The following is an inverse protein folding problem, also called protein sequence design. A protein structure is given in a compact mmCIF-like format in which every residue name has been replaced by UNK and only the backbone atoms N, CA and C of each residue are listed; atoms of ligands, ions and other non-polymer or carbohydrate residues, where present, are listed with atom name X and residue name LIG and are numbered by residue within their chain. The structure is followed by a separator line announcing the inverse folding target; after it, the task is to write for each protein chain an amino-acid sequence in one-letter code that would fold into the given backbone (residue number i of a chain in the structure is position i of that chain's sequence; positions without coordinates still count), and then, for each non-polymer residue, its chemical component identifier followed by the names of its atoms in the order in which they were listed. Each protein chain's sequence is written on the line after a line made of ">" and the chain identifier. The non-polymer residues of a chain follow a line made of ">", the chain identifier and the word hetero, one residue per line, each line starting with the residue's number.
data_IF_743536658589
#
_entry.id   IF_743536658589
#
_cell.length_a   1.000
_cell.length_b   1.000
_cell.length_c   1.000
_cell.angle_alpha   90.00
_cell.angle_beta   90.00
_cell.angle_gamma   90.00
#
_symmetry.space_group_name_H-M   'P 1'
#
loop_
_entity.id
_entity.type
_entity.pdbx_description
1 polymer ?
#
# COMPACT_ATOMS: atom_id res chain seq x y z
N UNK A 1 17.32 -11.64 -22.91
CA UNK A 1 15.98 -12.19 -22.65
C UNK A 1 15.50 -12.23 -21.83
N UNK A 2 16.16 -12.91 -20.66
CA UNK A 2 15.47 -13.49 -19.32
C UNK A 2 15.36 -11.94 -18.58
N UNK A 3 16.15 -11.49 -18.65
CA UNK A 3 16.01 -9.97 -17.74
C UNK A 3 14.60 -9.29 -18.41
N UNK A 4 14.56 -9.01 -19.45
CA UNK A 4 13.60 -8.15 -19.95
C UNK A 4 12.19 -8.83 -19.72
N UNK A 5 12.03 -10.15 -19.86
CA UNK A 5 10.97 -11.03 -19.65
C UNK A 5 10.58 -10.65 -17.71
N UNK A 6 11.58 -10.63 -16.78
CA UNK A 6 11.61 -9.99 -15.26
C UNK A 6 10.72 -9.41 -15.31
N UNK A 7 11.26 -7.83 -15.87
CA UNK A 7 10.99 -6.38 -15.79
C UNK A 7 9.40 -6.34 -16.14
N UNK A 8 9.28 -7.21 -17.07
CA UNK A 8 7.67 -6.84 -17.75
C UNK A 8 6.74 -7.73 -16.86
N UNK A 9 7.37 -9.08 -16.31
CA UNK A 9 6.47 -9.97 -15.63
C UNK A 9 6.09 -8.38 -13.80
N UNK A 10 7.21 -8.13 -13.30
CA UNK A 10 7.17 -7.24 -12.63
C UNK A 10 6.47 -6.05 -12.84
N UNK A 11 6.57 -5.46 -13.66
CA UNK A 11 5.86 -4.23 -14.15
C UNK A 11 4.07 -4.90 -14.17
N UNK A 12 3.92 -6.05 -14.90
CA UNK A 12 2.54 -6.10 -14.73
C UNK A 12 1.87 -6.92 -13.58
N UNK A 13 2.53 -7.09 -12.68
CA UNK A 13 2.28 -7.26 -11.50
C UNK A 13 1.90 -6.46 -10.39
N UNK A 14 2.82 -5.11 -10.75
CA UNK A 14 2.61 -3.70 -10.09
C UNK A 14 1.65 -3.42 -11.04
N UNK A 15 1.18 -3.30 -11.74
CA UNK A 15 -0.09 -2.57 -12.66
C UNK A 15 -1.32 -3.96 -11.67
N UNK A 16 -1.15 -4.71 -11.60
CA UNK A 16 -2.40 -5.56 -11.11
C UNK A 16 -2.61 -4.79 -9.48
N UNK A 17 -1.46 -4.99 -8.76
CA UNK A 17 -1.50 -4.07 -7.51
C UNK A 17 -2.39 -2.59 -7.40
N UNK A 18 -2.35 -1.83 -8.65
CA UNK A 18 -2.96 -0.49 -8.64
C UNK A 18 -4.09 -0.77 -9.42
N UNK A 19 -4.25 -2.03 -10.69
CA UNK A 19 -5.59 -2.13 -10.79
C UNK A 19 -6.58 -2.85 -9.32
N UNK A 20 -6.32 -3.66 -8.56
CA UNK A 20 -7.03 -4.05 -7.59
C UNK A 20 -7.63 -3.09 -6.79
N UNK A 21 -6.23 -2.14 -6.26
CA UNK A 21 -6.81 -0.85 -5.64
C UNK A 21 -7.58 -0.02 -5.85
N UNK A 22 -7.21 0.30 -7.28
CA UNK A 22 -8.38 1.13 -8.10
C UNK A 22 -9.64 0.54 -8.25
N UNK A 23 -10.13 -0.89 -8.11
CA UNK A 23 -11.10 -1.64 -8.16
C UNK A 23 -11.99 -1.15 -6.84
N UNK A 24 -11.15 -1.27 -5.88
CA UNK A 24 -11.37 -1.58 -4.75
C UNK A 24 -12.36 0.00 -4.67
N UNK A 25 -11.50 1.08 -4.41
CA UNK A 25 -12.00 2.37 -4.19
C UNK A 25 -13.06 2.77 -5.29
N UNK A 26 -13.20 2.06 -6.17
CA UNK A 26 -14.35 2.25 -7.36
C UNK A 26 -15.57 2.25 -6.67
N UNK A 27 -15.52 0.63 -6.05
CA UNK A 27 -16.50 -0.11 -5.83
C UNK A 27 -17.10 0.87 -4.62
N UNK A 28 -16.30 1.48 -3.74
CA UNK A 28 -16.77 2.10 -2.48
C UNK A 28 -17.38 3.63 -3.13
N UNK A 29 -16.78 4.37 -4.25
CA UNK A 29 -17.25 5.42 -4.56
C UNK A 29 -18.89 5.06 -5.00
N UNK A 30 -19.18 3.93 -6.10
CA UNK A 30 -20.25 3.76 -6.57
C UNK A 30 -21.14 3.46 -5.17
N UNK A 31 -20.77 2.86 -3.82
CA UNK A 31 -21.80 2.88 -2.85
C UNK A 31 -21.96 3.96 -1.92
N UNK A 32 -21.04 5.00 -1.97
CA UNK A 32 -20.88 5.60 -1.19
C UNK A 32 -21.93 6.83 -1.72
N UNK A 33 -22.71 6.88 -3.34
CA UNK A 33 -23.47 7.71 -3.74
C UNK A 33 -24.85 7.21 -3.44
N UNK A 34 -25.06 5.79 -3.00
CA UNK A 34 -26.28 5.27 -2.80
C UNK A 34 -26.61 5.16 -0.79
N UNK A 35 -25.48 5.81 -0.15
CA UNK A 35 -25.88 5.74 1.30
C UNK A 35 -26.56 6.75 1.68
N UNK A 36 -27.64 6.70 2.36
CA UNK A 36 -28.44 7.15 3.40
C UNK A 36 -28.14 8.87 3.39
N UNK A 37 -26.93 9.04 3.85
CA UNK A 37 -26.60 9.98 4.27
C UNK A 37 -26.08 11.20 3.00
N UNK A 38 -25.48 10.73 2.11
CA UNK A 38 -25.48 11.12 0.91
C UNK A 38 -25.96 12.46 0.46
N UNK A 39 -26.96 12.46 0.49
CA UNK A 39 -28.00 13.92 -0.09
C UNK A 39 -27.54 15.08 1.20
N UNK A 40 -27.16 14.80 2.38
CA UNK A 40 -27.29 15.50 3.08
C UNK A 40 -25.96 16.10 3.38
N UNK A 41 -24.49 15.98 2.32
CA UNK A 41 -23.57 16.43 2.06
C UNK A 41 -23.45 17.97 1.43
N UNK A 42 -22.38 19.08 1.73
CA UNK A 42 -22.39 19.70 0.63
C UNK A 42 -22.19 19.90 -0.65
N UNK A 43 -23.01 20.91 -1.67
CA UNK A 43 -22.66 20.37 -2.77
C UNK A 43 -21.38 20.47 -3.30
N UNK A 44 -20.39 20.87 -2.71
CA UNK A 44 -19.32 20.63 -2.99
C UNK A 44 -18.78 19.70 -3.19
N UNK A 45 -19.35 18.53 -1.58
CA UNK A 45 -18.46 17.26 -1.55
C UNK A 45 -19.07 16.30 -2.41
N UNK A 46 -20.17 16.26 -2.57
CA UNK A 46 -20.74 15.98 -3.73
C UNK A 46 -20.14 15.45 -5.15
N UNK A 47 -20.39 16.95 -5.70
CA UNK A 47 -19.12 17.32 -6.53
C UNK A 47 -18.01 16.75 -6.14
N UNK A 48 -17.39 16.88 -5.17
CA UNK A 48 -15.84 16.37 -5.32
C UNK A 48 -15.75 14.65 -5.39
N UNK A 49 -16.64 14.14 -4.72
CA UNK A 49 -16.91 12.70 -4.73
C UNK A 49 -17.58 12.17 -6.15
N UNK A 50 -17.72 13.19 -7.12
CA UNK A 50 -18.48 12.45 -8.42
C UNK A 50 -17.08 12.57 -9.34
N UNK A 51 -16.15 13.59 -9.01
CA UNK A 51 -15.25 13.69 -9.83
C UNK A 51 -13.97 12.72 -9.64
N UNK A 52 -13.97 12.50 -7.78
CA UNK A 52 -13.28 11.47 -7.57
C UNK A 52 -13.33 10.71 -8.22
N UNK A 53 -14.95 9.44 -8.24
CA UNK A 53 -15.34 8.74 -9.53
C UNK A 53 -14.74 8.49 -10.62
N UNK A 54 -14.71 9.63 -11.35
CA UNK A 54 -14.79 9.51 -12.56
C UNK A 54 -13.39 9.70 -12.71
N UNK A 55 -12.47 10.27 -11.87
CA UNK A 55 -10.77 10.14 -12.31
C UNK A 55 -10.36 8.59 -11.75
N UNK A 56 -11.13 8.01 -10.58
CA UNK A 56 -10.82 6.60 -10.43
C UNK A 56 -11.28 5.41 -11.76
N UNK A 57 -12.04 6.02 -12.08
CA UNK A 57 -12.63 5.42 -13.40
C UNK A 57 -11.55 5.53 -14.43
N UNK A 58 -11.42 6.33 -15.01
CA UNK A 58 -10.81 6.94 -15.85
C UNK A 58 -9.30 6.35 -15.82
N UNK A 59 -8.81 5.88 -14.22
CA UNK A 59 -8.03 5.41 -13.86
C UNK A 59 -7.55 4.07 -14.17
N UNK A 60 -8.57 3.33 -14.22
CA UNK A 60 -8.80 2.26 -14.23
C UNK A 60 -8.79 1.66 -15.94
N UNK A 61 -9.41 2.08 -16.76
CA UNK A 61 -9.68 2.24 -18.21
C UNK A 61 -8.21 2.36 -18.45
N UNK A 62 -7.49 3.17 -18.30
CA UNK A 62 -5.59 3.26 -18.56
C UNK A 62 -5.14 2.34 -17.73
N UNK A 63 -5.20 1.87 -16.92
CA UNK A 63 -4.15 0.65 -16.30
C UNK A 63 -5.30 -1.04 -17.19
N UNK A 64 -6.65 -0.90 -17.35
CA UNK A 64 -6.51 -2.28 -17.87
C UNK A 64 -6.32 -2.04 -19.79
N UNK A 65 -6.10 -0.97 -20.40
CA UNK A 65 -5.45 -0.44 -21.52
C UNK A 65 -3.95 -1.28 -21.66
N UNK A 66 -2.97 -1.44 -20.73
CA UNK A 66 -1.57 -2.48 -20.75
C UNK A 66 -1.99 -3.68 -20.49
N UNK A 67 -2.76 -4.87 -20.07
CA UNK A 67 -3.49 -5.51 -20.72
C UNK A 67 -3.89 -5.85 -22.20
N UNK A 68 -4.67 -4.94 -22.51
CA UNK A 68 -5.08 -4.92 -23.69
C UNK A 68 -4.07 -4.92 -25.27
N UNK A 69 -2.98 -3.89 -24.94
CA UNK A 69 -2.08 -3.05 -26.02
C UNK A 69 -1.06 -4.89 -25.55
N UNK A 70 -0.94 -5.04 -24.67
CA UNK A 70 -0.13 -6.33 -24.55
C UNK A 70 -0.33 -7.62 -25.64
N UNK A 71 -1.69 -7.85 -25.23
CA UNK A 71 -2.25 -9.01 -26.03
C UNK A 71 -3.05 -8.49 -27.46
N UNK A 72 -2.75 -7.15 -27.94
CA UNK A 72 -3.37 -7.08 -28.90
C UNK A 72 -2.24 -6.49 -30.28
N UNK A 73 -1.26 -5.89 -29.62
CA UNK A 73 -0.50 -5.02 -30.16
C UNK A 73 0.87 -6.11 -30.27
N UNK A 74 1.09 -6.41 -29.30
CA UNK A 74 2.08 -6.64 -28.60
C UNK A 74 2.00 -8.68 -29.05
N UNK A 75 0.81 -9.07 -29.44
CA UNK A 75 0.29 -10.40 -29.51
C UNK A 75 0.81 -11.47 -28.43
N UNK A 76 1.29 -10.71 -27.12
CA UNK A 76 1.48 -11.54 -26.02
C UNK A 76 3.17 -11.77 -26.03
N UNK A 77 3.94 -10.89 -26.57
CA UNK A 77 5.38 -11.22 -26.94
C UNK A 77 6.08 -10.31 -26.26
N UNK A 78 7.17 -10.51 -25.15
CA UNK A 78 7.71 -9.85 -24.45
C UNK A 78 8.41 -8.66 -25.06
N UNK A 79 7.87 -7.54 -25.35
CA UNK A 79 8.77 -6.42 -26.11
C UNK A 79 9.57 -5.27 -25.43
N UNK A 80 10.40 -4.70 -25.64
CA UNK A 80 11.09 -3.32 -25.40
C UNK A 80 9.72 -1.66 -25.55
N UNK A 81 9.40 -2.30 -26.39
CA UNK A 81 8.44 -1.27 -26.98
C UNK A 81 6.82 -1.57 -25.92
N UNK A 82 6.94 -2.21 -25.26
CA UNK A 82 5.82 -2.94 -24.18
C UNK A 82 6.15 -2.43 -22.78
N UNK A 83 7.19 -2.47 -22.45
CA UNK A 83 8.22 -2.42 -21.26
C UNK A 83 7.98 -0.70 -21.07
N UNK A 84 8.09 0.09 -21.92
CA UNK A 84 8.02 1.30 -22.42
C UNK A 84 7.04 1.91 -22.00
N UNK A 85 5.42 1.26 -22.57
CA UNK A 85 3.99 1.55 -22.35
C UNK A 85 3.67 1.28 -20.91
N UNK A 86 4.22 0.18 -20.53
CA UNK A 86 4.06 0.07 -19.06
C UNK A 86 4.20 1.35 -18.12
N UNK A 87 6.14 1.84 -18.19
CA UNK A 87 6.01 2.74 -17.59
C UNK A 87 5.44 3.97 -17.55
N UNK A 88 5.25 4.36 -19.27
CA UNK A 88 4.57 5.25 -19.44
C UNK A 88 3.31 5.72 -19.01
N UNK A 89 2.60 4.34 -19.12
CA UNK A 89 1.17 4.48 -18.66
C UNK A 89 0.89 4.49 -16.92
N UNK A 90 1.77 4.25 -16.49
CA UNK A 90 1.77 3.70 -14.63
C UNK A 90 2.25 5.00 -13.84
N UNK A 91 2.95 5.80 -14.66
CA UNK A 91 3.93 7.09 -13.90
C UNK A 91 2.56 8.08 -13.55
N UNK A 92 1.45 8.53 -14.40
CA UNK A 92 0.41 9.79 -14.45
C UNK A 92 -0.43 8.97 -13.34
N UNK A 93 -0.84 7.76 -13.59
CA UNK A 93 -2.03 6.72 -12.70
C UNK A 93 -1.35 7.13 -10.94
N UNK A 94 -0.35 7.30 -10.55
CA UNK A 94 -0.46 7.17 -9.20
C UNK A 94 -1.15 8.82 -8.43
N UNK A 95 -1.11 10.08 -9.82
CA UNK A 95 -1.73 10.97 -9.07
C UNK A 95 -3.44 10.99 -8.43
N UNK A 96 -4.02 10.43 -9.66
CA UNK A 96 -5.47 10.38 -9.43
C UNK A 96 -5.47 9.52 -8.15
N UNK A 97 -4.71 8.88 -7.59
CA UNK A 97 -4.86 8.13 -5.87
C UNK A 97 -4.57 8.68 -5.15
N UNK A 98 -3.45 9.42 -5.47
CA UNK A 98 -3.37 10.87 -4.39
C UNK A 98 -4.42 11.75 -3.91
N UNK A 99 -5.04 12.06 -5.53
CA UNK A 99 -6.29 12.98 -4.98
C UNK A 99 -7.66 12.50 -4.55
N UNK A 100 -7.70 11.19 -5.15
CA UNK A 100 -8.88 10.41 -4.61
C UNK A 100 -8.99 10.27 -2.86
N UNK A 101 -7.42 10.14 -2.39
CA UNK A 101 -7.24 9.60 -1.16
C UNK A 101 -7.36 10.96 -0.16
N UNK A 102 -7.01 12.28 -0.50
CA UNK A 102 -7.26 13.47 -0.30
C UNK A 102 -8.52 14.07 -0.09
N UNK A 103 -9.54 13.67 -0.84
CA UNK A 103 -10.86 14.10 -1.36
C UNK A 103 -11.72 12.92 -0.42
N UNK A 104 -11.08 11.95 -0.30
CA UNK A 104 -12.24 10.97 0.88
C UNK A 104 -11.59 11.33 2.20
N UNK A 105 -10.26 11.70 2.54
CA UNK A 105 -10.74 12.46 3.94
C UNK A 105 -10.98 13.95 3.79
N UNK A 106 -10.68 14.14 2.91
CA UNK A 106 -11.54 15.91 2.95
C UNK A 106 -13.23 15.44 3.45
N UNK A 107 -13.70 14.87 2.41
CA UNK A 107 -15.09 14.67 2.81
C UNK A 107 -15.08 13.76 4.24
N UNK A 108 -14.47 13.03 4.73
CA UNK A 108 -14.25 12.28 5.98
C UNK A 108 -14.09 13.23 7.03
N UNK A 109 -13.14 13.80 6.82
CA UNK A 109 -13.05 15.46 8.08
C UNK A 109 -14.10 16.49 7.81
N UNK A 110 -14.42 16.75 7.14
CA UNK A 110 -15.80 17.65 6.73
C UNK A 110 -16.96 17.18 7.83
N UNK A 111 -17.04 15.95 7.48
CA UNK A 111 -18.43 15.49 8.68
C UNK A 111 -18.01 15.48 9.75
N UNK A 112 -17.01 15.28 10.09
CA UNK A 112 -16.64 15.33 11.85
C UNK A 112 -16.20 16.48 12.51
N UNK A 113 -15.28 17.06 11.52
CA UNK A 113 -14.14 18.32 12.36
C UNK A 113 -15.15 19.73 12.22
N UNK A 114 -15.95 19.54 10.19
CA UNK A 114 -16.14 20.89 9.57
C UNK A 114 -15.12 21.15 8.73
N UNK A 115 -15.36 22.10 8.56
CA UNK A 115 -14.69 22.28 6.89
C UNK A 115 -13.44 22.62 6.97
N UNK A 116 -13.06 23.55 7.88
CA UNK A 116 -11.05 23.80 8.02
C UNK A 116 -10.80 22.61 8.83
N UNK A 117 -11.19 21.41 9.98
CA UNK A 117 -10.59 20.08 9.81
C UNK A 117 -10.58 19.06 8.59
N UNK A 118 -11.57 19.40 7.49
CA UNK A 118 -11.62 18.78 6.41
C UNK A 118 -10.55 18.68 5.41
N UNK A 119 -10.40 20.05 5.67
CA UNK A 119 -9.41 21.03 4.67
C UNK A 119 -8.02 20.49 4.66
N UNK A 120 -7.73 20.85 6.53
CA UNK A 120 -6.28 20.06 7.14
C UNK A 120 -5.84 18.93 6.49
N UNK A 121 -7.14 17.80 6.88
CA UNK A 121 -7.06 16.44 6.97
C UNK A 121 -6.85 15.93 5.45
N UNK A 122 -7.67 16.34 4.23
CA UNK A 122 -7.59 16.21 2.97
C UNK A 122 -6.22 16.99 2.18
N UNK A 123 -5.39 17.87 2.30
CA UNK A 123 -4.68 18.23 1.86
C UNK A 123 -3.28 17.73 2.28
N UNK A 124 -3.48 17.61 3.91
CA UNK A 124 -2.70 16.94 4.55
C UNK A 124 -1.96 15.15 4.04
N UNK A 125 -3.57 14.66 3.81
CA UNK A 125 -3.34 13.65 3.21
C UNK A 125 -2.72 12.87 1.81
N UNK A 126 -3.42 14.10 0.97
CA UNK A 126 -2.53 14.19 -0.03
C UNK A 126 -1.08 14.63 -0.11
N UNK A 127 -1.08 15.76 0.41
CA UNK A 127 0.52 16.53 0.58
C UNK A 127 1.54 14.75 1.12
N UNK A 128 1.09 14.15 2.18
CA UNK A 128 1.03 12.82 2.30
C UNK A 128 2.11 11.81 1.18
N UNK A 129 0.64 11.92 0.79
CA UNK A 129 0.62 10.83 -0.33
C UNK A 129 1.46 11.08 -1.47
N UNK A 130 1.45 12.20 -2.03
CA UNK A 130 2.16 12.95 -3.08
C UNK A 130 4.09 13.12 -2.99
N UNK A 131 4.15 13.32 -1.23
CA UNK A 131 5.71 13.23 -1.13
C UNK A 131 6.03 11.85 -0.80
N UNK A 132 5.23 11.08 -0.86
CA UNK A 132 5.78 9.59 -0.17
C UNK A 132 5.80 8.84 -1.78
N UNK A 133 4.96 8.97 -2.48
CA UNK A 133 4.48 8.37 -3.99
C UNK A 133 4.98 9.42 -5.26
N UNK A 134 5.42 10.51 -5.03
CA UNK A 134 5.97 10.95 -5.88
C UNK A 134 7.50 12.10 -5.41
N UNK A 135 7.62 12.90 -4.22
CA UNK A 135 8.86 13.57 -3.73
C UNK A 135 10.11 12.77 -3.46
N UNK A 136 9.62 11.50 -2.76
CA UNK A 136 10.61 10.65 -2.81
C UNK A 136 11.49 10.05 -3.92
N UNK A 137 10.73 9.99 -4.81
CA UNK A 137 11.10 9.45 -6.25
C UNK A 137 11.54 10.32 -7.17
N UNK A 138 11.42 11.47 -7.30
CA UNK A 138 12.24 12.92 -8.20
C UNK A 138 13.86 13.37 -7.18
N UNK A 139 13.19 13.58 -5.91
CA UNK A 139 14.66 13.62 -5.12
C UNK A 139 15.69 12.42 -5.40
N UNK A 140 15.37 11.03 -5.20
CA UNK A 140 16.42 9.98 -5.82
C UNK A 140 16.72 9.08 -6.41
N UNK A 141 16.07 9.62 -7.37
CA UNK A 141 15.81 9.72 -9.57
C UNK A 141 17.46 10.44 -9.54
N UNK A 142 17.80 11.39 -9.07
CA UNK A 142 18.74 12.52 -8.90
C UNK A 142 19.68 12.27 -8.52
N UNK A 143 20.19 11.55 -7.29
CA UNK A 143 20.68 11.49 -6.83
C UNK A 143 21.89 9.70 -6.43
N UNK A 144 20.53 9.03 -7.16
CA UNK A 144 21.28 7.10 -7.43
C UNK A 144 21.56 6.80 -9.18
N UNK A 145 20.82 7.98 -9.64
CA UNK A 145 21.05 7.73 -11.67
C UNK A 145 22.18 7.04 -11.74
N UNK A 146 23.49 8.47 -11.27
CA UNK A 146 24.92 7.43 -11.96
C UNK A 146 25.44 6.48 -10.90
N UNK A 147 24.82 6.12 -10.04
CA UNK A 147 25.41 4.74 -9.49
C UNK A 147 24.53 3.42 -9.81
N UNK A 148 23.72 3.64 -10.08
CA UNK A 148 22.73 2.49 -10.92
C UNK A 148 24.17 2.03 -12.31
N UNK A 149 24.10 2.61 -13.02
CA UNK A 149 24.67 2.77 -14.27
C UNK A 149 26.18 1.90 -14.18
N UNK A 150 26.80 2.80 -13.03
CA UNK A 150 28.47 1.88 -12.42
C UNK A 150 28.14 0.27 -12.21
N UNK A 151 27.14 0.32 -11.75
CA UNK A 151 27.12 -1.18 -11.14
C UNK A 151 26.63 -2.48 -12.17
N UNK A 152 25.96 -1.54 -13.33
CA UNK A 152 25.70 -2.50 -14.78
C UNK A 152 26.74 -2.98 -15.35
N UNK A 153 27.86 -1.79 -15.47
CA UNK A 153 29.34 -1.77 -16.02
C UNK A 153 30.36 -3.24 -15.38
N UNK A 154 29.71 -3.44 -14.23
CA UNK A 154 30.68 -3.82 -12.85
C UNK A 154 29.93 -5.51 -12.38
N UNK A 155 28.87 -6.10 -13.32
CA UNK A 155 28.35 -6.91 -12.43
C UNK A 155 28.97 -8.20 -13.21
N UNK A 156 29.48 -8.95 -12.86
CA UNK A 156 29.97 -10.27 -13.13
C UNK A 156 29.35 -11.37 -12.87
N UNK A 157 28.71 -12.27 -13.95
CA UNK A 157 27.79 -13.11 -13.27
C UNK A 157 27.91 -14.58 -12.33
N UNK A 158 29.19 -14.42 -11.95
CA UNK A 158 29.67 -15.72 -11.80
C UNK A 158 29.77 -15.80 -9.76
N UNK A 159 28.88 -14.95 -9.23
CA UNK A 159 28.81 -14.74 -7.62
C UNK A 159 27.47 -15.17 -7.50
N UNK A 160 26.65 -16.35 -7.03
CA UNK A 160 25.46 -16.30 -6.65
C UNK A 160 25.24 -17.81 -6.20
N UNK A 161 26.41 -18.59 -5.76
CA UNK A 161 26.03 -20.21 -5.26
C UNK A 161 25.61 -20.20 -3.98
N UNK A 162 24.28 -19.94 -3.37
CA UNK A 162 23.94 -20.89 -1.88
C UNK A 162 22.55 -19.66 -1.40
N UNK A 163 22.43 -18.50 -1.81
CA UNK A 163 21.94 -17.69 -0.98
C UNK A 163 20.52 -17.03 -2.47
N UNK A 164 19.52 -17.46 -1.79
CA UNK A 164 18.44 -16.52 -2.97
C UNK A 164 19.25 -14.98 -3.37
N UNK A 165 18.90 -14.82 -4.86
CA UNK A 165 19.01 -14.00 -5.61
C UNK A 165 18.90 -12.38 -4.86
N UNK A 166 19.19 -11.41 -5.06
CA UNK A 166 18.60 -9.95 -4.54
C UNK A 166 17.65 -9.92 -5.50
N UNK A 167 17.08 -10.01 -6.81
CA UNK A 167 16.12 -10.51 -7.60
C UNK A 167 14.79 -10.99 -6.75
N UNK A 168 15.10 -12.33 -6.25
CA UNK A 168 13.85 -13.20 -5.66
C UNK A 168 13.65 -12.38 -4.37
N UNK A 169 14.59 -11.82 -3.49
CA UNK A 169 14.30 -10.93 -2.20
C UNK A 169 12.99 -10.19 -2.42
N UNK A 170 13.45 -9.44 -3.44
CA UNK A 170 12.70 -8.28 -4.21
C UNK A 170 11.37 -8.55 -4.44
N UNK A 171 11.52 -9.62 -5.39
CA UNK A 171 10.35 -10.00 -5.67
C UNK A 171 9.48 -10.50 -4.58
N UNK A 172 9.88 -10.99 -3.75
CA UNK A 172 9.37 -11.59 -2.19
C UNK A 172 8.77 -10.37 -1.37
N UNK A 173 9.92 -9.46 -1.21
CA UNK A 173 8.94 -8.43 -0.37
C UNK A 173 8.29 -7.38 -1.15
N UNK A 174 8.22 -7.52 -2.40
CA UNK A 174 7.06 -7.24 -3.44
C UNK A 174 6.12 -7.71 -3.56
N UNK A 175 5.99 -9.20 -3.63
CA UNK A 175 4.98 -9.91 -3.11
C UNK A 175 4.42 -9.81 -1.63
N UNK A 176 4.73 -9.99 -0.36
CA UNK A 176 4.29 -9.51 0.52
C UNK A 176 3.81 -8.23 0.77
N UNK A 177 4.21 -7.00 0.16
CA UNK A 177 3.33 -5.62 0.02
C UNK A 177 2.08 -6.10 -0.17
N UNK A 178 1.83 -7.03 -1.73
CA UNK A 178 0.66 -7.50 -2.57
C UNK A 178 -0.23 -8.10 -1.84
N UNK A 179 0.40 -9.04 -1.00
CA UNK A 179 -0.83 -9.92 -0.05
C UNK A 179 -1.46 -8.77 0.76
N UNK A 180 -1.20 -8.01 1.72
CA UNK A 180 -1.50 -6.98 2.68
C UNK A 180 -2.00 -5.78 1.63
N UNK A 181 -1.60 -4.83 0.68
CA UNK A 181 -2.27 -4.12 0.36
C UNK A 181 -3.84 -4.16 -0.01
N UNK A 182 -4.48 -4.76 -0.76
CA UNK A 182 -5.67 -5.58 -1.00
C UNK A 182 -6.62 -5.18 0.13
N UNK A 183 -6.40 -5.70 1.11
CA UNK A 183 -7.03 -5.99 2.48
C UNK A 183 -7.11 -4.54 3.46
N UNK A 184 -5.81 -3.88 3.42
CA UNK A 184 -5.61 -2.18 3.86
C UNK A 184 -6.98 -1.71 2.87
N UNK A 185 -6.37 -1.52 1.53
CA UNK A 185 -7.97 -0.58 0.71
C UNK A 185 -9.13 -0.91 0.95
N UNK A 186 -9.10 -2.57 1.32
CA UNK A 186 -10.76 -2.68 1.50
C UNK A 186 -11.47 -2.13 2.64
N UNK A 187 -11.07 -1.95 3.93
CA UNK A 187 -11.07 -1.68 4.74
C UNK A 187 -11.00 0.18 5.00
N UNK A 188 -10.18 0.46 4.38
CA UNK A 188 -10.33 1.82 4.25
C UNK A 188 -11.60 2.22 3.22
N UNK A 189 -12.08 1.40 2.37
CA UNK A 189 -13.58 2.06 1.99
C UNK A 189 -14.53 1.41 2.33
N UNK A 190 -14.29 0.39 3.30
CA UNK A 190 -16.14 0.65 4.10
C UNK A 190 -15.82 1.32 5.56
N UNK A 191 -14.34 1.64 5.80
CA UNK A 191 -14.19 3.14 6.74
C UNK A 191 -14.99 4.39 5.94
N UNK A 192 -14.82 4.41 4.70
CA UNK A 192 -15.90 5.66 3.90
C UNK A 192 -16.77 6.00 4.32
N UNK A 193 -17.21 4.55 3.48
CA UNK A 193 -18.52 3.97 3.54
C UNK A 193 -19.92 4.19 4.97
N UNK A 194 -19.19 4.01 6.39
CA UNK A 194 -19.37 3.82 7.41
C UNK A 194 -19.97 5.62 7.82
N UNK A 195 -18.84 6.30 7.38
CA UNK A 195 -19.30 7.80 7.59
C UNK A 195 -20.29 8.58 6.97
N UNK A 196 -21.07 8.04 5.87
CA UNK A 196 -22.04 8.56 5.29
C UNK A 196 -23.73 7.49 5.75
N UNK A 197 -23.26 6.40 7.01
CA UNK A 197 -24.55 5.48 7.36
C UNK A 197 -25.27 6.32 8.20
N UNK A 198 -26.61 6.08 8.05
CA UNK A 198 -27.29 7.11 9.51
C UNK A 198 -26.79 6.15 10.63
N UNK A 199 -26.20 5.21 11.07
CA UNK A 199 -25.84 4.56 12.47
C UNK A 199 -24.73 5.48 12.88
N UNK A 200 -23.76 5.99 12.02
CA UNK A 200 -22.59 6.93 12.38
C UNK A 200 -22.72 7.93 12.85
N UNK A 201 -24.12 8.56 12.48
CA UNK A 201 -24.29 10.18 13.12
C UNK A 201 -24.70 9.81 14.50
N UNK A 202 -25.18 8.88 15.25
CA UNK A 202 -25.83 8.46 16.64
C UNK A 202 -24.50 7.97 17.39
N UNK A 203 -23.29 7.61 16.85
CA UNK A 203 -22.00 7.54 17.56
C UNK A 203 -21.78 9.06 18.76
N UNK A 204 -21.24 8.56 19.73
CA UNK A 204 -20.90 10.32 20.34
C UNK A 204 -19.40 10.47 19.16
N UNK A 205 -19.41 11.80 19.60
CA UNK A 205 -18.26 12.55 19.32
C UNK A 205 -16.56 11.94 19.34
N UNK A 206 -16.51 11.46 20.68
CA UNK A 206 -15.31 11.21 20.68
C UNK A 206 -15.03 9.03 20.07
N UNK A 207 -16.33 8.50 19.30
CA UNK A 207 -16.39 7.78 18.98
C UNK A 207 -15.98 8.53 17.13
N UNK A 208 -16.58 9.17 16.91
CA UNK A 208 -16.45 9.58 15.43
C UNK A 208 -14.88 10.40 15.21
N UNK A 209 -14.16 11.28 16.35
CA UNK A 209 -13.06 10.94 16.46
C UNK A 209 -11.90 9.88 16.15
N UNK A 210 -12.40 8.46 17.12
CA UNK A 210 -11.19 7.84 16.95
C UNK A 210 -11.51 6.78 15.26
N UNK A 211 -12.95 6.89 14.86
CA UNK A 211 -13.21 6.18 13.69
C UNK A 211 -12.03 7.52 12.42
N UNK A 212 -12.43 8.80 12.57
CA UNK A 212 -11.50 9.43 11.93
C UNK A 212 -10.30 9.49 11.96
N UNK A 213 -9.23 9.48 12.83
CA UNK A 213 -7.75 9.36 13.15
C UNK A 213 -7.20 7.63 13.24
N UNK A 214 -8.23 6.63 12.95
CA UNK A 214 -8.38 4.83 12.58
C UNK A 214 -7.96 5.34 10.49
N UNK A 215 -8.70 5.65 10.17
CA UNK A 215 -9.24 6.32 9.21
C UNK A 215 -8.06 6.53 8.66
N UNK A 216 -7.52 7.74 9.49
CA UNK A 216 -6.39 8.13 8.81
C UNK A 216 -4.78 7.99 8.69
N UNK A 217 -5.07 6.78 9.81
CA UNK A 217 -4.06 5.67 9.93
C UNK A 217 -3.98 4.22 8.49
N UNK A 218 -5.02 4.12 8.64
CA UNK A 218 -5.41 2.78 7.62
C UNK A 218 -4.71 3.78 6.34
N UNK A 219 -5.44 5.07 5.91
CA UNK A 219 -4.54 5.78 4.45
C UNK A 219 -3.45 5.57 4.65
N UNK A 220 -2.55 6.36 5.88
CA UNK A 220 -1.19 5.97 5.81
C UNK A 220 -0.57 4.75 5.54
N UNK A 221 -0.64 3.90 6.41
CA UNK A 221 -0.39 2.20 5.77
C UNK A 221 -0.84 2.17 4.45
N UNK A 222 -1.54 2.04 3.88
CA UNK A 222 -2.07 2.07 2.37
C UNK A 222 -0.59 2.45 1.54
N UNK A 223 -0.51 3.82 1.41
CA UNK A 223 0.66 4.77 1.03
C UNK A 223 1.70 4.23 1.08
N UNK A 224 2.00 3.51 2.59
CA UNK A 224 3.06 3.33 2.98
C UNK A 224 3.43 1.73 2.13
N UNK A 225 2.36 0.84 2.31
CA UNK A 225 2.41 -0.11 1.26
C UNK A 225 2.13 0.02 -0.40
N UNK A 226 1.53 1.19 -0.70
CA UNK A 226 2.09 1.23 -2.33
C UNK A 226 3.47 1.81 -2.59
N UNK A 227 4.33 2.24 -1.31
CA UNK A 227 5.30 3.49 -2.02
C UNK A 227 6.93 2.20 -2.57
N UNK A 228 6.87 1.43 -2.37
CA UNK A 228 8.33 0.29 -2.95
C UNK A 228 7.35 -0.15 -4.11
N UNK A 229 6.49 -0.85 -4.43
CA UNK A 229 6.05 -0.77 -5.93
C UNK A 229 6.73 0.26 -6.78
N UNK A 230 5.87 1.55 -6.62
CA UNK A 230 5.96 2.91 -7.19
C UNK A 230 7.39 3.32 -6.98
N UNK A 231 8.48 3.32 -6.33
CA UNK A 231 9.88 3.67 -6.23
C UNK A 231 10.55 2.58 -6.85
N UNK A 232 9.87 1.46 -6.72
CA UNK A 232 10.80 0.53 -7.62
C UNK A 232 10.84 0.44 -9.24
N UNK A 233 9.86 1.21 -9.79
CA UNK A 233 9.22 1.64 -11.43
C UNK A 233 9.85 2.78 -11.45
N UNK A 234 10.22 4.03 -10.67
CA UNK A 234 10.40 5.49 -11.13
C UNK A 234 11.99 5.60 -10.46
N UNK A 235 12.36 5.14 -9.75
CA UNK A 235 13.69 5.27 -8.88
C UNK A 235 14.77 4.17 -10.20
N UNK A 236 14.27 3.16 -9.56
CA UNK A 236 15.57 1.97 -10.11
C UNK A 236 15.25 1.61 -11.69
N UNK A 237 13.86 2.06 -12.09
CA UNK A 237 13.87 1.53 -13.68
C UNK A 237 12.97 0.25 -13.67
N UNK A 238 12.86 -0.46 -12.62
CA UNK A 238 12.52 -2.10 -12.38
C UNK A 238 14.27 -2.91 -12.48
N UNK A 239 14.85 -2.36 -11.66
CA UNK A 239 16.27 -2.60 -11.72
C UNK A 239 16.37 -3.51 -9.78
N UNK A 240 17.21 -4.12 -9.96
CA UNK A 240 16.97 -5.12 -8.68
C UNK A 240 18.37 -5.30 -7.43
N UNK A 241 18.01 -3.70 -6.77
CA UNK A 241 19.16 -3.34 -6.14
C UNK A 241 19.23 -3.68 -4.50
N UNK A 242 20.02 -4.14 -3.87
CA UNK A 242 20.09 -4.19 -2.57
C UNK A 242 19.75 -3.20 -1.81
N UNK A 243 20.03 -2.02 -2.29
CA UNK A 243 19.50 -0.28 -1.47
C UNK A 243 17.95 -0.72 -1.56
N UNK A 244 17.45 -0.92 -2.92
CA UNK A 244 16.23 -1.30 -2.84
C UNK A 244 15.22 -2.37 -2.25
N UNK A 245 15.80 -2.89 -1.86
CA UNK A 245 15.29 -4.25 -0.88
C UNK A 245 15.34 -4.06 0.54
N UNK A 246 16.49 -3.35 0.97
CA UNK A 246 16.39 -2.67 2.28
C UNK A 246 15.58 -1.16 2.87
N UNK A 247 15.18 -0.44 1.87
CA UNK A 247 13.81 -0.07 1.98
C UNK A 247 12.58 -0.33 1.58
N UNK A 248 12.07 -1.14 0.46
CA UNK A 248 10.99 -1.57 0.54
C UNK A 248 10.75 -2.49 2.02
N UNK A 249 11.83 -3.37 2.21
CA UNK A 249 11.88 -4.18 3.32
C UNK A 249 11.21 -2.90 5.03
N UNK A 250 12.12 -2.15 5.25
CA UNK A 250 11.65 -1.30 6.21
C UNK A 250 10.09 -0.68 6.20
N UNK A 251 9.78 -0.23 4.75
CA UNK A 251 8.48 0.47 4.21
C UNK A 251 7.06 -0.68 4.62
N UNK A 252 7.53 -1.83 4.47
CA UNK A 252 6.33 -2.80 4.71
C UNK A 252 6.04 -3.24 5.90
N UNK A 253 7.57 -3.08 6.94
CA UNK A 253 7.48 -3.43 8.30
C UNK A 253 6.50 -2.20 8.35
N UNK A 254 7.05 -1.15 8.40
CA UNK A 254 6.55 0.53 9.02
C UNK A 254 5.22 0.39 8.57
N UNK A 255 4.45 0.03 7.31
CA UNK A 255 3.46 0.03 7.36
C UNK A 255 2.14 -0.77 8.06
N UNK A 256 2.87 -1.80 8.95
CA UNK A 256 2.18 -2.51 9.45
C UNK A 256 2.13 -2.01 10.94
N UNK A 257 2.54 -0.58 11.78
CA UNK A 257 2.32 -0.27 12.74
C UNK A 257 0.80 0.59 12.74
N UNK A 258 0.89 1.39 11.52
CA UNK A 258 -0.58 2.29 11.19
C UNK A 258 -1.35 1.22 11.28
N UNK A 259 -1.43 0.55 10.66
CA UNK A 259 -2.49 -0.75 10.03
C UNK A 259 -3.02 -0.99 11.18
N UNK A 260 -1.71 -1.65 12.19
CA UNK A 260 -2.95 -2.17 13.86
C UNK A 260 -3.55 -1.08 14.36
N UNK A 261 -2.88 -0.20 14.72
CA UNK A 261 -3.32 1.13 15.26
C UNK A 261 -4.57 1.23 14.80
N UNK A 262 -4.67 1.06 13.64
CA UNK A 262 -5.99 1.91 12.64
C UNK A 262 -7.11 1.27 13.14
N UNK A 263 -6.66 -0.58 13.15
CA UNK A 263 -7.63 -1.94 13.18
C UNK A 263 -8.29 -1.44 14.36
N UNK A 264 -7.10 -1.41 15.47
CA UNK A 264 -7.85 -1.67 17.03
C UNK A 264 -8.77 -0.24 17.06
N UNK A 265 -8.22 0.81 16.76
CA UNK A 265 -9.27 2.05 16.77
C UNK A 265 -10.96 1.63 16.08
N UNK A 266 -10.79 0.75 14.86
CA UNK A 266 -11.96 0.92 14.61
C UNK A 266 -13.06 -0.48 15.59
N UNK A 267 -12.18 -1.03 15.84
CA UNK A 267 -12.99 -2.11 16.38
C UNK A 267 -13.20 -1.14 18.02
N UNK A 268 -12.53 -0.55 18.48
CA UNK A 268 -13.08 0.35 19.50
C UNK A 268 -14.18 1.05 18.96
N UNK A 269 -14.59 1.25 17.92
CA UNK A 269 -15.89 2.13 17.79
C UNK A 269 -16.65 1.33 17.85
N UNK A 270 -16.80 0.20 16.41
CA UNK A 270 -17.41 -1.14 16.57
C UNK A 270 -18.07 -1.33 18.59
N UNK A 271 -17.36 -1.92 18.80
CA UNK A 271 -17.34 -2.47 20.84
C UNK A 271 -18.14 -1.42 21.23
N UNK A 272 -18.00 0.22 20.82
CA UNK A 272 -18.38 1.10 21.82
C UNK A 272 -20.20 1.26 21.29
N UNK A 273 -19.99 1.11 20.07
CA UNK A 273 -21.43 1.12 19.39
C UNK A 273 -22.56 0.04 19.62
N UNK A 274 -22.17 -0.97 19.65
CA UNK A 274 -23.08 -2.06 20.00
C UNK A 274 -23.13 -2.49 21.88
N UNK A 275 -22.10 -2.17 22.43
CA UNK A 275 -22.40 -2.44 23.92
C UNK A 275 -22.48 -0.95 24.62
N UNK A 276 -22.27 0.31 24.31
CA UNK A 276 -22.83 1.43 25.16
C UNK A 276 -21.37 1.64 26.04
N UNK A 277 -20.23 1.07 26.31
CA UNK A 277 -19.51 0.75 27.39
C UNK A 277 -18.05 0.86 27.08
N UNK A 278 -17.12 2.75 27.35
CA UNK A 278 -15.61 3.06 27.05
C UNK A 278 -15.21 1.66 27.72
N UNK A 279 -15.04 1.22 28.76
CA UNK A 279 -14.01 0.27 29.21
C UNK A 279 -14.04 -0.70 28.28
N UNK A 280 -15.35 -1.72 28.01
CA UNK A 280 -15.70 -3.06 26.84
C UNK A 280 -14.88 -2.44 25.71
N UNK A 281 -15.39 -1.54 25.31
CA UNK A 281 -14.61 -0.53 23.85
C UNK A 281 -13.20 -0.54 23.69
N UNK A 282 -12.31 -0.28 25.21
CA UNK A 282 -10.50 0.21 25.48
C UNK A 282 -10.29 -1.01 25.72
N UNK A 283 -10.40 -2.70 26.42
CA UNK A 283 -10.07 -3.76 26.29
C UNK A 283 -10.18 -4.35 25.36
N UNK A 284 -11.53 -4.10 24.47
CA UNK A 284 -11.20 -5.00 23.47
C UNK A 284 -10.07 -4.09 21.98
N UNK A 285 -9.98 -3.20 22.01
CA UNK A 285 -8.65 -2.33 21.56
C UNK A 285 -7.88 -2.53 22.31
N UNK A 286 -7.50 -2.47 23.30
CA UNK A 286 -5.75 -3.10 23.69
C UNK A 286 -5.43 -4.64 23.58
N UNK A 287 -6.70 -5.33 23.61
CA UNK A 287 -6.03 -6.89 23.36
C UNK A 287 -5.88 -7.02 21.83
N UNK A 288 -6.76 -6.64 20.92
CA UNK A 288 -6.65 -6.52 19.41
C UNK A 288 -5.43 -5.78 18.91
N UNK A 289 -4.86 -4.61 19.21
CA UNK A 289 -3.64 -4.08 19.20
C UNK A 289 -2.56 -5.16 20.09
N UNK A 290 -2.43 -5.60 20.90
CA UNK A 290 -1.39 -6.42 21.74
C UNK A 290 -1.24 -8.29 20.65
N UNK A 291 -3.11 -8.37 20.33
CA UNK A 291 -2.80 -9.46 19.16
C UNK A 291 -1.82 -9.69 17.75
N UNK A 292 -2.22 -7.82 17.51
CA UNK A 292 -1.64 -7.59 15.82
C UNK A 292 -0.03 -7.26 15.94
N UNK A 293 -0.01 -6.60 17.16
CA UNK A 293 1.36 -6.32 17.56
C UNK A 293 2.21 -7.88 17.99
N UNK A 294 1.78 -8.57 18.86
CA UNK A 294 1.98 -10.07 19.17
C UNK A 294 2.53 -11.01 18.09
N UNK A 295 1.77 -11.10 16.99
CA UNK A 295 1.98 -11.91 16.08
C UNK A 295 2.59 -11.51 15.01
N UNK A 296 2.55 -9.62 15.09
CA UNK A 296 3.67 -9.52 13.77
C UNK A 296 4.79 -9.44 13.78
N UNK A 297 5.09 -8.57 15.09
CA UNK A 297 6.05 -8.37 15.49
C UNK A 297 6.89 -9.47 16.80
N UNK A 298 5.97 -9.69 17.84
CA UNK A 298 5.98 -9.89 19.15
C UNK A 298 7.09 -11.58 18.31
N UNK A 299 5.90 -12.21 17.76
CA UNK A 299 6.33 -13.66 16.92
C UNK A 299 7.54 -13.95 16.17
N UNK A 300 7.77 -13.01 15.47
CA UNK A 300 9.16 -13.21 14.52
C UNK A 300 10.36 -13.21 14.85
N UNK A 301 10.38 -11.51 16.32
CA UNK A 301 11.18 -11.47 17.47
C UNK A 301 11.87 -12.30 17.83
N UNK A 302 11.07 -12.78 18.56
CA UNK A 302 11.06 -14.34 19.35
C UNK A 302 11.79 -15.35 18.72
N UNK A 303 11.36 -15.72 17.67
CA UNK A 303 11.86 -16.50 16.50
C UNK A 303 13.21 -16.58 16.14
N UNK A 304 13.55 -14.89 15.93
CA UNK A 304 14.87 -14.83 15.39
C UNK A 304 15.52 -14.52 16.81
N UNK A 305 15.31 -14.06 18.02
CA UNK A 305 16.69 -14.46 19.57
C UNK A 305 16.87 -15.96 19.62
N UNK A 306 16.02 -17.22 19.46
CA UNK A 306 15.72 -17.97 19.68
C UNK A 306 17.21 -18.88 18.51
N UNK A 307 16.68 -18.38 17.50
CA UNK A 307 17.82 -18.38 16.11
C UNK A 307 19.08 -18.53 16.35
N UNK A 308 19.34 -17.14 16.75
CA UNK A 308 20.74 -16.69 17.19
C UNK A 308 21.38 -17.20 18.62
N UNK A 309 20.37 -17.64 19.40
CA UNK A 309 21.09 -18.25 20.31
C UNK A 309 21.44 -20.17 20.15
N UNK A 310 20.91 -20.57 19.04
CA UNK A 310 21.50 -21.87 18.39
C UNK A 310 22.66 -22.18 18.12
N UNK A 311 23.55 -22.62 19.07
CA UNK A 311 24.78 -22.97 18.94
C UNK A 311 25.29 -23.54 17.65
N UNK A 312 26.07 -22.92 17.15
CA UNK A 312 26.07 -23.41 15.33
C UNK A 312 26.38 -25.19 14.98
N UNK A 313 25.51 -25.83 14.47
CA UNK A 313 25.76 -27.62 14.52
C UNK A 313 27.54 -27.45 14.49
N UNK A 314 27.95 -28.70 14.61
CA UNK A 314 28.93 -29.39 14.91
C UNK A 314 28.98 -29.63 13.26
N UNK A 315 30.96 -29.31 12.59
CA UNK A 315 30.77 -29.57 10.86
C UNK A 315 30.46 -31.02 11.18
N UNK A 316 29.39 -31.37 10.21
CA UNK A 316 29.42 -33.15 9.97
C UNK A 316 30.43 -33.37 9.32
N UNK A 317 31.13 -34.61 9.76
CA UNK A 317 32.34 -35.09 10.34
C UNK A 317 31.88 -35.70 8.85
N UNK A 318 32.69 -35.55 7.96
CA UNK A 318 32.55 -36.60 6.91
C UNK A 318 33.45 -37.71 7.12
N UNK A 319 32.58 -39.10 6.61
CA UNK A 319 33.10 -40.26 7.29
C UNK A 319 33.87 -40.63 5.99
N UNK A 320 35.02 -40.94 6.71
CA UNK A 320 36.10 -41.27 5.25
C UNK A 320 35.28 -42.69 5.24
N UNK A 321 35.25 -42.71 3.34
CA UNK A 321 34.86 -43.77 2.91
C UNK A 321 36.02 -45.28 3.49
N UNK A 322 35.35 -45.99 4.26
CA UNK A 322 36.45 -47.23 4.03
C UNK A 322 36.34 -48.16 3.21
N UNK A 323 37.27 -48.37 2.04
CA UNK A 323 37.96 -48.62 0.94
C UNK A 323 37.28 -50.37 0.91
#
# INVERSE_FOLDING_TARGET
>A
MAELKNKIQNGLDEARILILGTQVLIGFGFRLIFEDRFPELPATSQRLLLVDLGLLLMTFALLVTLSAWHRIVERGEDTPGFLRTISSLMWPTLLPISVALGINLFVAGEKVLGRTGGLALGLGGAGVSLVLLYGLEEVQRHRYAPDIQRRQDMSNPEQAEGKTGIEDKIRHVLTEARVILPGAQALLGFQFVIILMRAFDELPASSKLVHLASLALVVLSTILLMTPAAYHRIVERGEETEHFHRFASRVVIASLVPLALGLSGDLYVVVRKVMGSVPMALTAAAVCLVACYGLWFGLPLARRARQTSRPPLPPRSSHPAHA
#
